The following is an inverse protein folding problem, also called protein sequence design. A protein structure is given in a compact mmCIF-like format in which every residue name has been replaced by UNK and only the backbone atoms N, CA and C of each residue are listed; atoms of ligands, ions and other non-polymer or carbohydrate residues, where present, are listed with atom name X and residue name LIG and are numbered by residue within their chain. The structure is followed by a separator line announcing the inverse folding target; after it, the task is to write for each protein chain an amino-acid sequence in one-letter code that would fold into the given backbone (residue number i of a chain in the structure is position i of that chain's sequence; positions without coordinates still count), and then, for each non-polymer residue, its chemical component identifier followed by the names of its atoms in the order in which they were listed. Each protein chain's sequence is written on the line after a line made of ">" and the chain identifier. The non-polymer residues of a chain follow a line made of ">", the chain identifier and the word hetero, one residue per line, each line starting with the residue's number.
data_IF_260523128512
#
_entry.id   IF_260523128512
#
_cell.length_a   1.000
_cell.length_b   1.000
_cell.length_c   1.000
_cell.angle_alpha   90.00
_cell.angle_beta   90.00
_cell.angle_gamma   90.00
#
_symmetry.space_group_name_H-M   'P 1'
#
loop_
_entity.id
_entity.type
_entity.pdbx_description
1 polymer ?
#
# COMPACT_ATOMS: atom_id res chain seq x y z
N UNK A 1 -19.40 -15.41 -6.93
CA UNK A 1 -19.26 -16.89 -6.61
C UNK A 1 -17.67 -16.98 -5.84
N UNK A 2 -17.23 -17.95 -5.27
CA UNK A 2 -15.71 -18.07 -4.54
C UNK A 2 -14.81 -18.24 -5.68
N UNK A 3 -15.18 -18.75 -6.45
CA UNK A 3 -14.23 -19.49 -8.11
C UNK A 3 -15.08 -18.72 -9.15
N UNK A 4 -15.13 -17.95 -10.13
CA UNK A 4 -15.98 -17.82 -10.90
C UNK A 4 -14.52 -18.21 -12.03
N UNK A 5 -15.49 -18.85 -13.37
CA UNK A 5 -14.75 -19.50 -14.53
C UNK A 5 -15.38 -19.08 -15.61
N UNK A 6 -14.81 -17.66 -16.44
CA UNK A 6 -15.40 -17.08 -17.59
C UNK A 6 -14.39 -16.63 -18.56
N UNK A 7 -15.01 -17.29 -19.73
CA UNK A 7 -13.72 -17.56 -21.04
C UNK A 7 -14.02 -15.83 -21.65
N UNK A 8 -15.17 -15.56 -22.19
CA UNK A 8 -15.19 -14.13 -22.47
C UNK A 8 -16.32 -13.53 -21.59
N UNK A 9 -16.45 -12.55 -20.73
CA UNK A 9 -17.15 -11.80 -19.72
C UNK A 9 -17.69 -10.42 -20.40
N UNK A 10 -18.51 -9.58 -20.79
CA UNK A 10 -19.23 -8.60 -21.60
C UNK A 10 -19.72 -8.66 -20.55
N UNK A 11 -19.05 -7.89 -19.03
CA UNK A 11 -19.35 -7.44 -17.83
C UNK A 11 -18.91 -7.37 -16.33
N UNK A 12 -19.74 -6.90 -15.28
CA UNK A 12 -18.76 -7.52 -13.92
C UNK A 12 -18.47 -8.43 -13.20
N UNK A 13 -17.52 -9.19 -12.82
CA UNK A 13 -17.68 -10.49 -12.19
C UNK A 13 -17.46 -9.77 -10.41
N UNK A 14 -18.16 -10.61 -9.71
CA UNK A 14 -17.88 -10.34 -8.34
C UNK A 14 -17.79 -11.66 -7.69
N UNK A 15 -16.54 -11.77 -7.20
CA UNK A 15 -16.17 -13.03 -6.89
C UNK A 15 -14.63 -13.29 -6.51
N UNK A 16 -14.41 -13.88 -5.13
CA UNK A 16 -13.01 -14.02 -4.22
C UNK A 16 -11.84 -14.05 -5.32
N UNK A 17 -11.78 -15.21 -6.17
CA UNK A 17 -10.79 -15.70 -6.87
C UNK A 17 -11.87 -15.41 -8.59
N UNK A 18 -11.51 -14.87 -9.25
CA UNK A 18 -11.96 -14.53 -10.90
C UNK A 18 -11.07 -15.13 -11.86
N UNK A 19 -10.94 -15.65 -12.65
CA UNK A 19 -10.21 -16.75 -13.71
C UNK A 19 -11.06 -16.43 -15.03
N UNK A 20 -10.63 -15.57 -16.03
CA UNK A 20 -11.09 -14.78 -17.14
C UNK A 20 -10.01 -15.04 -18.61
N UNK A 21 -10.30 -15.10 -19.61
CA UNK A 21 -9.91 -14.33 -20.77
C UNK A 21 -9.45 -13.08 -21.08
N UNK A 22 -10.24 -12.26 -20.50
CA UNK A 22 -10.48 -10.58 -20.94
C UNK A 22 -11.79 -10.38 -19.66
N UNK A 23 -11.69 -9.45 -18.72
CA UNK A 23 -13.11 -9.34 -18.08
C UNK A 23 -13.30 -7.49 -18.01
N UNK A 24 -14.14 -6.78 -18.63
CA UNK A 24 -14.20 -4.97 -18.57
C UNK A 24 -14.05 -4.82 -16.92
N UNK A 25 -14.57 -5.35 -16.04
CA UNK A 25 -14.60 -5.20 -14.42
C UNK A 25 -14.33 -6.35 -14.04
N UNK A 26 -13.77 -6.44 -12.87
CA UNK A 26 -13.43 -7.47 -12.07
C UNK A 26 -13.32 -7.23 -10.86
N UNK A 27 -13.75 -7.36 -9.47
CA UNK A 27 -13.50 -6.99 -8.14
C UNK A 27 -13.71 -8.80 -7.31
N UNK A 28 -12.09 -9.04 -6.99
CA UNK A 28 -11.81 -10.07 -6.92
C UNK A 28 -10.37 -10.19 -6.77
N UNK A 29 -9.97 -11.11 -5.74
CA UNK A 29 -8.50 -10.60 -5.32
C UNK A 29 -7.23 -11.19 -5.76
N UNK A 30 -7.77 -12.09 -7.14
CA UNK A 30 -6.96 -12.25 -8.01
C UNK A 30 -7.50 -12.30 -9.91
N UNK A 31 -7.63 -11.51 -10.46
CA UNK A 31 -8.03 -11.16 -11.74
C UNK A 31 -6.64 -11.88 -12.20
N UNK A 32 -6.86 -13.06 -13.13
CA UNK A 32 -6.19 -13.42 -13.90
C UNK A 32 -6.71 -13.19 -15.28
N UNK A 33 -6.04 -12.23 -15.66
CA UNK A 33 -6.72 -12.12 -16.88
C UNK A 33 -5.24 -12.22 -18.33
N UNK A 34 -5.24 -13.26 -18.99
CA UNK A 34 -4.50 -13.79 -20.11
C UNK A 34 -3.70 -12.77 -21.19
N UNK A 35 -4.46 -11.47 -21.25
CA UNK A 35 -3.95 -10.83 -21.95
C UNK A 35 -3.83 -9.65 -21.56
N UNK A 36 -3.85 -9.35 -20.48
CA UNK A 36 -3.14 -7.86 -19.46
C UNK A 36 -1.87 -7.68 -19.53
N UNK A 37 -1.17 -9.21 -19.50
CA UNK A 37 0.45 -9.32 -18.39
C UNK A 37 0.56 -8.81 -16.83
N UNK A 38 1.70 -8.75 -17.01
CA UNK A 38 2.16 -8.61 -15.28
C UNK A 38 2.72 -7.62 -15.15
N UNK A 39 2.63 -6.03 -14.93
CA UNK A 39 3.47 -4.80 -14.61
C UNK A 39 4.26 -4.93 -13.29
N UNK A 40 5.70 -4.16 -13.71
CA UNK A 40 6.20 -3.92 -12.40
C UNK A 40 5.97 -2.44 -12.28
N UNK A 41 6.00 -2.13 -10.34
CA UNK A 41 6.43 -0.97 -9.91
C UNK A 41 7.19 -0.61 -9.00
N UNK A 42 7.98 0.42 -9.26
CA UNK A 42 8.76 0.86 -8.39
C UNK A 42 8.28 2.09 -7.52
N UNK A 43 8.23 2.82 -6.07
CA UNK A 43 7.85 3.65 -5.90
C UNK A 43 8.02 4.29 -4.69
N UNK A 44 7.93 5.63 -4.30
CA UNK A 44 8.55 6.64 -3.04
C UNK A 44 7.09 7.01 -2.81
N UNK A 45 7.06 6.83 -1.62
CA UNK A 45 5.53 7.72 -0.60
C UNK A 45 6.30 8.11 0.51
N UNK A 46 5.34 8.55 1.84
CA UNK A 46 5.17 9.35 2.99
C UNK A 46 5.20 7.85 3.65
N UNK A 47 5.33 6.70 3.28
CA UNK A 47 5.16 5.88 4.55
C UNK A 47 6.49 4.66 4.07
N UNK A 48 6.89 4.63 2.77
CA UNK A 48 7.76 3.89 2.58
C UNK A 48 9.04 4.62 1.44
N UNK A 49 10.29 4.29 1.95
CA UNK A 49 11.07 5.64 0.88
C UNK A 49 11.04 4.55 -0.89
N UNK A 50 11.47 2.67 -0.83
CA UNK A 50 11.09 2.02 -1.59
C UNK A 50 10.56 1.59 -1.80
N UNK A 51 8.81 1.03 -2.52
CA UNK A 51 8.11 -0.15 -2.61
C UNK A 51 8.42 -0.53 -3.93
N UNK A 52 8.53 -1.38 -4.04
CA UNK A 52 8.39 -2.58 -5.38
C UNK A 52 6.99 -3.23 -5.46
N UNK A 53 6.35 -3.26 -6.65
CA UNK A 53 5.34 -3.79 -6.77
C UNK A 53 5.38 -4.83 -8.15
N UNK A 54 4.53 -5.83 -8.06
CA UNK A 54 3.29 -6.20 -9.41
C UNK A 54 2.27 -6.22 -9.28
N UNK A 55 1.45 -5.62 -10.59
CA UNK A 55 0.23 -5.23 -10.94
C UNK A 55 -0.06 -6.10 -12.37
N UNK A 56 -1.57 -6.96 -11.66
CA UNK A 56 -2.12 -7.60 -12.65
C UNK A 56 -3.13 -6.54 -12.96
N UNK A 57 -2.89 -5.90 -14.62
CA UNK A 57 -4.08 -5.00 -15.00
C UNK A 57 -5.19 -5.58 -15.98
N UNK A 58 -6.59 -5.69 -15.72
CA UNK A 58 -7.44 -5.90 -16.63
C UNK A 58 -7.94 -4.12 -17.04
N UNK A 59 -8.92 -3.92 -17.90
CA UNK A 59 -9.30 -2.85 -18.92
C UNK A 59 -9.62 -1.74 -18.24
N UNK A 60 -10.36 -1.98 -16.90
CA UNK A 60 -10.55 -0.71 -16.34
C UNK A 60 -10.08 -1.20 -14.84
N UNK A 61 -9.45 -1.95 -14.62
CA UNK A 61 -9.46 -2.68 -13.20
C UNK A 61 -7.98 -3.11 -12.52
N UNK A 62 -7.38 -3.28 -11.96
CA UNK A 62 -6.22 -3.95 -11.33
C UNK A 62 -6.11 -4.52 -10.23
N UNK A 63 -5.40 -5.82 -9.75
CA UNK A 63 -4.93 -5.70 -8.35
C UNK A 63 -3.47 -5.30 -8.09
N UNK A 64 -2.72 -5.64 -7.35
CA UNK A 64 -1.19 -5.44 -6.68
C UNK A 64 -1.27 -5.94 -5.60
N UNK A 65 0.03 -6.54 -5.88
CA UNK A 65 0.97 -7.01 -4.25
C UNK A 65 2.22 -5.82 -4.24
N UNK A 66 2.59 -5.99 -3.17
CA UNK A 66 4.64 -5.38 -2.94
C UNK A 66 4.76 -5.01 -1.64
N UNK A 67 5.79 -5.03 -2.19
CA UNK A 67 6.75 -4.70 -0.48
C UNK A 67 7.30 -3.44 -0.63
N UNK A 68 7.76 -2.96 0.71
CA UNK A 68 8.14 -1.68 1.30
C UNK A 68 9.05 -1.47 2.31
N UNK A 69 10.02 -0.97 2.03
CA UNK A 69 11.12 -0.81 3.27
C UNK A 69 11.12 1.24 3.16
N UNK A 70 10.97 1.23 4.63
CA UNK A 70 11.55 2.45 5.16
C UNK A 70 12.26 2.40 6.19
N UNK A 71 14.42 3.23 5.47
CA UNK A 71 15.21 2.62 6.13
C UNK A 71 15.87 3.86 7.18
N UNK A 72 15.15 4.69 7.47
CA UNK A 72 15.09 5.77 8.27
C UNK A 72 14.60 5.89 9.12
N UNK A 73 14.85 6.48 10.66
CA UNK A 73 14.45 6.37 11.74
C UNK A 73 14.66 7.92 11.92
N UNK A 74 13.46 8.59 12.85
CA UNK A 74 13.61 9.68 14.25
C UNK A 74 14.34 9.79 14.95
N UNK A 75 14.91 10.71 15.98
CA UNK A 75 14.98 11.20 16.94
C UNK A 75 15.82 12.66 17.18
N UNK A 76 14.36 12.73 18.79
CA UNK A 76 14.06 14.32 18.56
C UNK A 76 14.72 15.55 17.48
N UNK A 77 13.50 14.62 16.32
CA UNK A 77 13.80 15.57 15.10
C UNK A 77 14.33 15.54 14.25
N UNK A 78 15.97 15.33 14.77
CA UNK A 78 17.01 14.38 13.41
C UNK A 78 16.55 13.31 12.62
N UNK A 79 16.52 13.06 11.21
CA UNK A 79 16.53 11.90 10.81
C UNK A 79 17.65 11.33 10.17
N UNK A 80 18.16 9.53 10.48
CA UNK A 80 19.44 9.34 10.67
C UNK A 80 18.65 7.35 10.54
N UNK A 81 19.92 7.22 10.56
CA UNK A 81 20.30 5.39 9.89
C UNK A 81 19.86 4.73 10.92
N UNK A 82 20.57 5.43 12.02
CA UNK A 82 21.10 4.64 13.09
C UNK A 82 19.89 5.21 14.23
N UNK A 83 19.10 5.46 14.10
CA UNK A 83 17.86 5.69 14.88
C UNK A 83 16.49 4.28 14.35
N UNK A 84 15.84 3.96 15.51
CA UNK A 84 15.07 2.73 15.30
C UNK A 84 13.51 3.15 15.01
N UNK A 85 13.14 4.53 16.01
CA UNK A 85 11.42 5.09 15.15
C UNK A 85 11.35 5.33 14.18
N UNK A 86 10.33 4.72 13.65
CA UNK A 86 9.94 5.28 11.90
C UNK A 86 10.16 4.31 10.90
N UNK A 87 11.69 3.45 11.32
CA UNK A 87 11.61 2.49 10.55
C UNK A 87 10.89 1.32 10.29
N UNK A 88 10.49 0.41 8.49
CA UNK A 88 9.50 -0.16 9.08
C UNK A 88 9.74 -0.74 7.82
N UNK A 89 9.04 -2.56 7.44
CA UNK A 89 9.04 -3.00 6.42
C UNK A 89 7.18 -2.76 6.48
N UNK A 90 6.87 -2.93 4.75
CA UNK A 90 5.97 -2.64 4.63
C UNK A 90 5.42 -3.92 3.69
N UNK A 91 4.52 -4.57 3.41
CA UNK A 91 3.80 -5.67 2.42
C UNK A 91 2.69 -6.20 2.59
N UNK A 92 1.97 -5.61 1.43
CA UNK A 92 0.92 -5.57 1.37
C UNK A 92 0.20 -6.17 -0.36
N UNK A 93 -1.46 -5.73 -0.55
CA UNK A 93 -1.79 -5.77 -1.65
C UNK A 93 -3.10 -5.16 -1.75
N UNK A 94 -3.88 -4.80 -3.07
CA UNK A 94 -4.78 -4.01 -3.30
C UNK A 94 -5.42 -4.09 -4.64
N UNK A 95 -6.63 -3.93 -4.71
CA UNK A 95 -7.92 -3.31 -5.63
C UNK A 95 -7.72 -1.74 -6.38
N UNK A 96 -7.47 -1.71 -7.50
CA UNK A 96 -8.24 -0.56 -8.03
C UNK A 96 -8.53 -0.49 -9.42
N UNK A 97 -9.29 0.76 -9.64
CA UNK A 97 -9.90 1.17 -11.06
C UNK A 97 -8.85 2.20 -11.71
N UNK A 98 -8.77 1.60 -13.13
CA UNK A 98 -7.95 2.80 -14.22
C UNK A 98 -8.85 3.49 -14.71
N UNK A 99 -8.79 4.59 -15.16
CA UNK A 99 -9.50 5.56 -16.24
C UNK A 99 -8.64 5.76 -16.92
N UNK A 100 -8.65 5.33 -18.48
CA UNK A 100 -7.73 6.46 -19.32
C UNK A 100 -8.62 7.27 -19.78
N UNK A 101 -7.60 8.62 -19.36
CA UNK A 101 -8.49 10.14 -19.84
C UNK A 101 -8.01 10.84 -21.58
N UNK A 102 -6.63 10.19 -21.62
CA UNK A 102 -6.29 10.27 -23.45
C UNK A 102 -5.72 8.75 -23.15
N UNK A 103 -4.97 9.26 -24.64
CA UNK A 103 -3.46 8.11 -25.03
C UNK A 103 -2.56 7.88 -24.13
N UNK A 104 -2.28 9.17 -23.33
CA UNK A 104 -0.77 8.94 -22.54
C UNK A 104 -1.78 9.30 -21.31
N UNK A 105 -2.60 10.04 -20.50
CA UNK A 105 -3.03 10.58 -19.16
C UNK A 105 -4.09 9.28 -18.81
N UNK A 106 -3.65 9.19 -17.69
CA UNK A 106 -4.79 8.00 -16.92
C UNK A 106 -4.75 8.61 -15.54
N UNK A 107 -6.28 8.50 -14.82
CA UNK A 107 -5.88 8.36 -13.53
C UNK A 107 -6.39 6.62 -12.92
N UNK A 108 -5.63 6.69 -11.75
CA UNK A 108 -5.90 5.55 -10.93
C UNK A 108 -6.68 5.87 -9.32
N UNK A 109 -7.42 5.01 -9.06
CA UNK A 109 -7.58 5.02 -7.81
C UNK A 109 -7.74 3.63 -7.17
N UNK A 110 -7.27 3.20 -5.97
CA UNK A 110 -6.98 2.40 -5.18
C UNK A 110 -7.18 2.18 -3.62
N UNK A 111 -7.43 1.29 -3.16
CA UNK A 111 -7.58 0.53 -1.89
C UNK A 111 -6.33 -0.30 -1.78
N UNK A 112 -5.90 -0.69 -0.48
CA UNK A 112 -4.81 -1.46 -0.75
C UNK A 112 -4.76 -1.82 1.42
N UNK A 113 -4.55 -2.87 2.08
CA UNK A 113 -4.65 -2.98 2.93
C UNK A 113 -2.84 -3.68 2.92
N UNK A 114 -1.71 -3.61 4.62
CA UNK A 114 -0.54 -3.75 4.38
C UNK A 114 -0.17 -4.11 5.89
N UNK A 115 0.06 -5.13 5.89
CA UNK A 115 1.30 -5.22 7.44
C UNK A 115 2.50 -4.30 7.33
N UNK A 116 2.59 -3.96 9.01
CA UNK A 116 3.81 -2.67 8.97
C UNK A 116 4.14 -3.34 10.14
N UNK A 117 5.90 -2.93 9.79
CA UNK A 117 6.30 -3.81 11.14
C UNK A 117 7.10 -2.23 12.38
N UNK A 118 7.25 -2.24 13.32
CA UNK A 118 8.05 -1.19 13.84
C UNK A 118 9.14 -1.18 13.88
N UNK A 119 10.32 -1.21 12.98
CA UNK A 119 11.61 -1.29 12.68
C UNK A 119 12.09 -2.49 12.42
N UNK A 120 13.27 -2.54 11.38
CA UNK A 120 13.47 -3.39 10.82
C UNK A 120 14.21 -4.93 11.22
N UNK A 121 13.82 -5.08 12.74
CA UNK A 121 14.25 -6.01 13.33
C UNK A 121 13.18 -7.36 13.40
N UNK A 122 13.95 -8.84 13.44
CA UNK A 122 12.91 -9.92 13.24
C UNK A 122 12.03 -9.65 15.21
N UNK A 123 10.95 -10.07 14.55
CA UNK A 123 10.15 -9.92 15.83
C UNK A 123 9.30 -8.80 16.23
N UNK A 124 9.53 -7.70 15.40
CA UNK A 124 9.12 -6.15 15.42
C UNK A 124 7.18 -6.58 15.72
N UNK A 125 6.92 -5.76 16.42
CA UNK A 125 5.08 -5.68 16.31
C UNK A 125 5.05 -5.41 14.98
N UNK A 126 3.55 -5.64 14.26
CA UNK A 126 2.53 -5.04 13.37
C UNK A 126 2.01 -4.74 13.26
N UNK A 127 1.66 -3.55 12.70
CA UNK A 127 0.30 -3.21 12.64
C UNK A 127 -0.61 -3.32 11.26
N UNK A 128 -2.08 -3.38 10.80
CA UNK A 128 -2.82 -3.23 9.97
C UNK A 128 -2.83 -1.88 9.17
N UNK A 129 -2.16 -1.56 7.87
CA UNK A 129 -1.81 -0.56 7.57
C UNK A 129 -3.28 -0.12 5.99
N UNK A 130 -4.30 0.90 6.37
CA UNK A 130 -5.11 0.51 4.87
C UNK A 130 -4.68 1.79 4.19
N UNK A 131 -4.38 1.81 2.87
CA UNK A 131 -4.03 3.14 2.16
C UNK A 131 -5.05 3.13 0.71
N UNK A 132 -5.70 4.04 0.76
CA UNK A 132 -6.49 5.00 -0.29
C UNK A 132 -5.15 6.01 -1.19
N UNK A 133 -5.10 5.82 -2.37
CA UNK A 133 -4.38 6.33 -3.42
C UNK A 133 -5.41 7.24 -4.32
N UNK A 134 -5.40 8.36 -4.44
CA UNK A 134 -5.90 9.03 -6.19
C UNK A 134 -4.45 9.14 -7.02
N UNK A 135 -4.54 8.57 -8.34
CA UNK A 135 -2.84 9.21 -8.42
C UNK A 135 -3.41 10.02 -10.11
N UNK A 136 -2.36 10.22 -10.79
CA UNK A 136 -1.70 11.44 -11.75
C UNK A 136 -1.23 10.09 -12.69
N UNK A 137 -1.46 9.95 -14.14
CA UNK A 137 0.02 8.90 -14.02
C UNK A 137 -0.20 9.58 -16.03
N UNK A 138 1.15 9.48 -16.18
CA UNK A 138 1.37 9.68 -17.79
C UNK A 138 2.89 8.63 -18.42
N UNK A 139 1.92 8.27 -19.23
CA UNK A 139 2.48 7.32 -20.43
C UNK A 139 3.69 7.76 -21.22
N UNK A 140 4.85 7.95 -20.56
CA UNK A 140 6.33 8.94 -21.23
C UNK A 140 6.73 7.76 -22.30
N UNK A 141 6.86 6.43 -22.40
CA UNK A 141 6.92 6.03 -23.30
C UNK A 141 6.24 4.57 -23.43
N UNK A 142 6.50 3.35 -24.42
CA UNK A 142 5.54 2.21 -24.83
C UNK A 142 5.20 1.43 -23.65
N UNK A 143 6.41 1.21 -22.64
CA UNK A 143 6.40 0.30 -21.74
C UNK A 143 6.78 0.98 -19.93
N UNK A 144 6.63 2.75 -19.90
CA UNK A 144 7.30 3.23 -19.18
C UNK A 144 5.98 4.03 -19.01
N UNK A 145 5.40 4.35 -17.58
CA UNK A 145 4.80 5.35 -17.31
C UNK A 145 5.20 6.15 -15.91
N UNK A 146 4.99 7.25 -15.68
CA UNK A 146 4.95 8.12 -14.01
C UNK A 146 4.03 7.86 -13.83
N UNK A 147 4.00 7.99 -12.36
CA UNK A 147 2.63 8.63 -11.67
C UNK A 147 2.83 8.97 -10.57
N UNK A 148 1.64 9.53 -10.12
CA UNK A 148 2.23 10.14 -8.57
C UNK A 148 0.44 10.92 -7.84
N UNK A 149 0.82 11.25 -6.93
CA UNK A 149 -1.02 12.14 -6.21
C UNK A 149 -0.93 11.58 -4.39
N UNK A 150 -1.95 12.29 -4.16
CA UNK A 150 -2.51 12.05 -2.52
C UNK A 150 -2.46 10.66 -2.13
N UNK A 151 -2.57 10.25 -1.08
CA UNK A 151 -2.68 9.05 0.04
C UNK A 151 -3.53 9.79 0.77
N UNK A 152 -4.58 8.97 1.58
CA UNK A 152 -5.06 8.88 2.87
C UNK A 152 -4.49 7.46 3.56
N UNK A 153 -4.10 7.78 4.76
CA UNK A 153 -3.33 6.24 5.07
C UNK A 153 -4.35 6.25 6.52
N UNK A 154 -4.35 5.10 6.94
CA UNK A 154 -4.90 4.45 8.08
C UNK A 154 -4.54 3.51 9.01
N UNK A 155 -3.78 3.65 10.07
CA UNK A 155 -3.04 2.55 10.59
C UNK A 155 -3.68 1.83 11.90
N UNK A 156 -3.70 1.04 12.18
CA UNK A 156 -4.67 0.14 13.15
C UNK A 156 -3.18 -0.29 14.09
N UNK A 157 -3.37 0.07 15.18
CA UNK A 157 -2.19 -0.97 16.02
C UNK A 157 -2.92 -1.36 17.52
N UNK A 158 -2.15 -2.58 17.96
CA UNK A 158 -2.59 -2.27 19.58
C UNK A 158 -1.39 -1.80 20.67
N UNK A 159 -1.63 -0.99 21.46
CA UNK A 159 -0.90 -0.87 22.35
C UNK A 159 -0.56 -1.98 23.57
N UNK A 160 0.01 -2.40 24.18
CA UNK A 160 0.79 -3.01 25.20
C UNK A 160 0.70 -2.41 26.77
N UNK A 161 -0.33 -2.11 27.13
CA UNK A 161 -1.03 -1.19 28.51
C UNK A 161 0.16 -1.29 29.61
N UNK A 162 0.86 -2.20 29.66
CA UNK A 162 2.24 -2.93 30.78
C UNK A 162 3.16 -2.69 30.34
N UNK A 163 3.53 -1.58 29.28
CA UNK A 163 4.94 -1.31 28.81
C UNK A 163 5.00 0.04 28.36
N UNK A 164 5.37 1.12 29.66
CA UNK A 164 5.56 2.11 29.28
C UNK A 164 6.89 3.10 28.61
N UNK A 165 6.70 3.22 27.43
CA UNK A 165 8.07 3.31 26.54
C UNK A 165 8.75 4.22 26.66
N UNK A 166 10.05 4.26 27.24
CA UNK A 166 11.51 4.91 27.29
C UNK A 166 11.24 5.40 25.77
N UNK A 167 12.14 6.01 25.78
CA UNK A 167 12.77 6.85 24.25
C UNK A 167 13.32 6.07 23.28
N UNK A 168 14.17 5.05 23.50
CA UNK A 168 14.69 4.14 22.57
C UNK A 168 14.02 2.52 22.84
N UNK A 169 12.64 2.05 23.36
CA UNK A 169 12.37 1.09 23.16
C UNK A 169 11.11 0.68 21.95
N UNK A 170 11.45 0.09 20.50
CA UNK A 170 10.77 0.17 19.56
C UNK A 170 10.25 -1.17 19.51
N UNK A 171 8.90 -1.44 19.64
CA UNK A 171 8.19 -2.49 18.59
C UNK A 171 8.19 -3.67 18.93
N UNK A 172 9.08 -3.76 19.57
CA UNK A 172 9.09 -5.74 19.92
C UNK A 172 8.47 -6.02 21.56
N UNK A 173 9.20 -5.10 22.08
CA UNK A 173 8.88 -5.31 23.99
C UNK A 173 7.25 -4.45 24.27
N UNK A 174 7.25 -3.52 23.60
CA UNK A 174 6.07 -2.48 23.69
C UNK A 174 4.55 -3.22 23.17
N UNK A 175 4.75 -3.80 22.20
CA UNK A 175 3.21 -4.48 21.50
C UNK A 175 3.08 -2.88 20.05
N UNK A 176 4.07 -1.91 20.71
CA UNK A 176 3.14 -0.56 19.77
C UNK A 176 3.73 -0.31 18.50
N UNK A 177 3.03 -0.26 17.39
CA UNK A 177 3.95 0.09 16.34
C UNK A 177 3.92 1.84 15.29
N UNK A 178 4.81 1.89 15.83
CA UNK A 178 5.49 3.33 14.89
C UNK A 178 4.87 3.62 13.85
N UNK A 179 4.54 4.69 13.59
CA UNK A 179 3.98 4.94 12.15
C UNK A 179 5.48 5.22 11.14
N UNK A 180 5.32 4.43 10.21
CA UNK A 180 6.53 4.80 9.36
C UNK A 180 6.77 5.72 8.67
N UNK A 181 7.86 6.67 8.01
CA UNK A 181 7.82 7.87 7.28
C UNK A 181 7.91 9.25 7.98
N UNK A 182 7.74 10.28 7.41
CA UNK A 182 8.59 11.54 7.89
C UNK A 182 7.13 12.40 8.08
N UNK A 183 6.14 11.85 8.43
CA UNK A 183 4.95 12.93 8.54
C UNK A 183 4.09 13.11 9.72
N UNK A 184 3.53 13.59 9.99
CA UNK A 184 2.64 14.10 10.97
C UNK A 184 1.19 13.27 11.33
N UNK A 185 0.62 12.92 12.43
CA UNK A 185 -1.07 12.37 12.38
C UNK A 185 -1.84 13.14 12.30
N UNK A 186 -2.84 12.86 11.26
CA UNK A 186 -3.90 14.37 11.60
C UNK A 186 -4.97 14.07 12.85
N UNK A 187 -4.83 12.48 12.72
CA UNK A 187 -6.36 11.96 13.65
C UNK A 187 -5.79 10.69 14.51
N UNK A 188 -5.87 11.09 15.41
CA UNK A 188 -5.25 9.90 16.33
C UNK A 188 -6.80 9.47 17.29
N UNK A 189 -6.99 8.34 17.39
CA UNK A 189 -8.06 7.92 18.40
C UNK A 189 -7.63 6.51 19.17
N UNK A 190 -7.55 6.47 20.24
CA UNK A 190 -7.51 4.92 21.54
C UNK A 190 -8.67 4.88 21.79
N UNK A 191 -8.87 3.09 21.59
CA UNK A 191 -10.06 2.43 21.92
C UNK A 191 -9.53 1.86 23.13
N UNK A 192 -9.64 1.70 24.97
CA UNK A 192 -9.16 0.69 24.87
C UNK A 192 -7.47 0.45 24.59
N UNK A 193 -7.15 -0.67 24.14
CA UNK A 193 -5.98 -1.30 23.87
C UNK A 193 -5.42 -0.60 22.41
N UNK A 194 -6.50 -0.70 21.27
CA UNK A 194 -6.65 -0.27 19.96
C UNK A 194 -6.49 1.33 20.02
N UNK A 195 -5.26 1.54 19.09
CA UNK A 195 -4.76 2.70 18.89
C UNK A 195 -5.25 2.85 17.27
N UNK A 196 -5.99 3.76 16.68
CA UNK A 196 -5.84 4.01 15.08
C UNK A 196 -5.43 5.35 14.80
N UNK A 197 -4.68 5.32 13.78
CA UNK A 197 -3.83 7.10 13.21
C UNK A 197 -4.21 7.03 11.81
N UNK A 198 -4.41 8.40 11.59
CA UNK A 198 -5.24 8.61 10.14
C UNK A 198 -4.11 9.91 9.88
N UNK A 199 -3.89 9.76 8.67
CA UNK A 199 -3.00 10.96 7.94
C UNK A 199 -3.00 11.33 6.31
N UNK A 200 -2.57 12.34 5.44
CA UNK A 200 -2.88 12.69 4.53
C UNK A 200 -1.19 12.11 3.96
N UNK A 201 -0.91 11.98 3.02
CA UNK A 201 -0.08 11.61 2.69
C UNK A 201 0.43 11.63 1.07
N UNK A 202 2.00 10.95 0.46
CA UNK A 202 1.73 10.90 -1.31
C UNK A 202 2.29 9.70 -1.49
N UNK A 203 2.23 9.33 -3.14
CA UNK A 203 3.06 8.34 -3.69
C UNK A 203 3.64 9.28 -4.84
N UNK A 204 4.40 8.30 -5.48
CA UNK A 204 5.30 8.91 -7.00
C UNK A 204 5.91 7.70 -7.41
N UNK A 205 5.52 7.70 -8.55
CA UNK A 205 6.66 6.11 -8.44
C UNK A 205 6.70 5.83 -10.29
N UNK A 206 7.28 4.34 -11.08
CA UNK A 206 7.50 4.46 -12.31
C UNK A 206 6.61 3.09 -12.22
N UNK A 207 5.83 2.75 -13.81
CA UNK A 207 5.48 1.34 -14.36
C UNK A 207 5.90 1.06 -15.34
N UNK A 208 6.52 -0.17 -15.29
CA UNK A 208 6.82 -1.20 -16.29
C UNK A 208 5.86 -1.72 -16.51
#
# INVERSE_FOLDING_TARGET
>A
GLINVGGHVRGAQIGLINVAKSADASIGLIPVTKEGGVRFEVSSSDTALLTVGLRLPARYTYVFVGAGLHPFGTKRGHVGTNYERGKAWEFGGGFGGHIPVSDEVFIDIDLSMWGVTSGLRQGAAIGGMSKLRAMVGWQAAKHLAIFGGPTLNVLVDQLDPAVDPGDDEVGARTGKVERPGYGWVAHQRTFEDVRLRMWPGFVAGLRF
#
